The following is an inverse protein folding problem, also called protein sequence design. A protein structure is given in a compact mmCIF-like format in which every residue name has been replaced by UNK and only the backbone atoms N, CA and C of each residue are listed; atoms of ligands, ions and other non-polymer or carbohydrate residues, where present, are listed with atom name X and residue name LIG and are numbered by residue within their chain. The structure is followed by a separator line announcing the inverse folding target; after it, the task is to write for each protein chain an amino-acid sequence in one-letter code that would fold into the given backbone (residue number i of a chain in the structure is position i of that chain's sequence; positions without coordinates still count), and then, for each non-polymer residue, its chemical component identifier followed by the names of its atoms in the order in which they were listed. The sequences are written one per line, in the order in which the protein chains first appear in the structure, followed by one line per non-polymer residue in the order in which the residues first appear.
data_IF_309262585469
#
_entry.id   IF_309262585469
#
_cell.length_a   1.000
_cell.length_b   1.000
_cell.length_c   1.000
_cell.angle_alpha   90.00
_cell.angle_beta   90.00
_cell.angle_gamma   90.00
#
_symmetry.space_group_name_H-M   'P 1'
#
loop_
_entity.id
_entity.type
_entity.pdbx_description
1 polymer ?
#
# COMPACT_ATOMS: atom_id res chain seq x y z
N UNK A 1 39.55 79.25 -51.94
CA UNK A 1 39.21 80.13 -50.54
C UNK A 1 38.35 78.99 -49.67
N UNK A 2 38.84 77.77 -49.05
CA UNK A 2 37.68 77.50 -48.24
C UNK A 2 38.21 75.91 -47.88
N UNK A 3 39.14 75.80 -47.24
CA UNK A 3 39.26 74.10 -46.61
C UNK A 3 37.90 73.77 -45.84
N UNK A 4 37.60 72.19 -46.37
CA UNK A 4 37.21 71.43 -45.68
C UNK A 4 37.71 70.55 -45.05
N UNK A 5 37.72 70.70 -43.34
CA UNK A 5 38.14 69.94 -42.22
C UNK A 5 37.66 68.22 -42.51
N UNK A 6 38.51 67.48 -43.05
CA UNK A 6 37.69 65.81 -42.91
C UNK A 6 37.51 65.42 -41.46
N UNK A 7 37.02 65.18 -40.61
CA UNK A 7 37.18 64.40 -39.71
C UNK A 7 37.29 62.65 -40.02
N UNK A 8 38.18 62.04 -40.16
CA UNK A 8 37.97 60.47 -40.15
C UNK A 8 37.56 60.00 -38.71
N UNK A 9 36.58 59.29 -38.49
CA UNK A 9 35.81 59.09 -37.68
C UNK A 9 36.53 57.45 -37.75
N UNK A 10 37.83 57.41 -37.15
CA UNK A 10 37.89 56.02 -36.92
C UNK A 10 37.39 54.91 -35.49
N UNK A 11 36.15 54.28 -36.64
CA UNK A 11 35.57 53.19 -35.73
C UNK A 11 37.10 51.68 -35.09
N UNK A 12 36.84 52.04 -33.95
CA UNK A 12 37.83 50.59 -33.61
C UNK A 12 36.90 49.05 -33.66
N UNK A 13 37.34 48.10 -33.62
CA UNK A 13 36.27 47.01 -33.82
C UNK A 13 36.28 46.15 -32.49
N UNK A 14 35.21 46.89 -31.62
CA UNK A 14 34.39 46.24 -30.74
C UNK A 14 35.51 45.01 -30.18
N UNK A 15 36.29 44.38 -29.49
CA UNK A 15 36.35 42.78 -28.84
C UNK A 15 35.12 42.48 -28.71
N UNK A 16 34.85 41.44 -28.99
CA UNK A 16 33.81 40.85 -28.97
C UNK A 16 33.91 39.50 -27.84
N UNK A 17 33.74 40.46 -26.68
CA UNK A 17 34.07 39.26 -25.36
C UNK A 17 33.09 38.29 -25.72
N UNK A 18 33.26 37.25 -26.06
CA UNK A 18 32.30 35.77 -25.40
C UNK A 18 32.65 35.92 -24.57
N UNK A 19 31.15 35.89 -24.07
CA UNK A 19 31.05 35.47 -23.00
C UNK A 19 30.56 33.59 -22.30
N UNK A 20 31.61 33.12 -21.88
CA UNK A 20 31.38 31.83 -21.37
C UNK A 20 29.71 31.47 -20.66
N UNK A 21 28.95 30.47 -22.21
CA UNK A 21 28.14 30.61 -22.31
C UNK A 21 27.56 29.72 -21.11
N UNK A 22 26.79 30.47 -20.15
CA UNK A 22 25.96 30.00 -19.14
C UNK A 22 25.47 29.36 -19.72
N UNK A 23 25.40 27.77 -19.27
CA UNK A 23 24.46 27.02 -19.41
C UNK A 23 23.27 27.80 -18.80
N UNK A 24 21.85 27.48 -19.37
CA UNK A 24 20.56 27.71 -18.77
C UNK A 24 20.29 27.04 -17.28
N UNK A 25 20.30 27.18 -16.56
CA UNK A 25 20.17 26.30 -15.16
C UNK A 25 18.77 25.94 -15.08
N UNK A 26 18.44 26.55 -15.63
CA UNK A 26 16.63 26.55 -16.03
C UNK A 26 16.60 25.68 -16.40
N UNK A 27 17.24 25.47 -17.83
CA UNK A 27 16.62 23.83 -18.82
C UNK A 27 17.32 22.90 -18.11
N UNK A 28 18.27 22.70 -17.23
CA UNK A 28 18.49 21.39 -16.56
C UNK A 28 17.73 21.04 -15.20
N UNK A 29 16.98 22.39 -14.77
CA UNK A 29 16.14 22.07 -13.81
C UNK A 29 14.76 21.54 -14.42
N UNK A 30 14.16 22.08 -15.24
CA UNK A 30 13.03 21.45 -15.89
C UNK A 30 13.32 20.13 -16.31
N UNK A 31 14.23 19.47 -17.11
CA UNK A 31 14.48 18.18 -16.76
C UNK A 31 15.09 17.45 -16.02
N UNK A 32 15.69 17.89 -15.11
CA UNK A 32 16.06 17.07 -13.88
C UNK A 32 14.81 16.91 -12.91
N UNK A 33 13.42 17.59 -12.51
CA UNK A 33 12.63 17.80 -11.63
C UNK A 33 12.13 16.35 -11.98
N UNK A 34 11.23 16.76 -13.03
CA UNK A 34 10.83 14.95 -13.45
C UNK A 34 11.33 14.12 -13.39
N UNK A 35 12.43 13.80 -14.06
CA UNK A 35 13.61 12.50 -13.53
C UNK A 35 13.70 12.46 -11.83
N UNK A 36 13.64 13.30 -11.53
CA UNK A 36 13.81 12.94 -9.79
C UNK A 36 12.57 12.28 -9.07
N UNK A 37 11.65 13.14 -9.61
CA UNK A 37 10.30 12.62 -9.40
C UNK A 37 9.51 11.01 -10.00
N UNK A 38 9.93 10.82 -11.00
CA UNK A 38 9.88 9.53 -11.68
C UNK A 38 10.92 8.38 -10.53
N UNK A 39 12.15 8.66 -10.77
CA UNK A 39 13.15 7.78 -9.51
C UNK A 39 12.41 7.92 -8.07
N UNK A 40 12.25 9.01 -7.68
CA UNK A 40 11.24 9.28 -5.93
C UNK A 40 10.41 7.82 -6.22
N UNK A 41 9.55 8.18 -7.31
CA UNK A 41 8.05 7.22 -7.61
C UNK A 41 8.53 5.67 -7.54
N UNK A 42 9.55 5.14 -8.37
CA UNK A 42 10.30 4.12 -8.32
C UNK A 42 10.35 3.58 -7.20
N UNK A 43 11.64 4.46 -6.48
CA UNK A 43 12.11 3.88 -5.10
C UNK A 43 10.67 3.61 -4.30
N UNK A 44 9.83 4.32 -4.08
CA UNK A 44 8.64 4.24 -3.24
C UNK A 44 8.16 2.85 -3.82
N UNK A 45 7.89 3.07 -4.70
CA UNK A 45 7.07 1.43 -5.07
C UNK A 45 8.07 0.06 -4.83
N UNK A 46 9.73 0.06 -4.88
CA UNK A 46 9.93 -0.69 -4.95
C UNK A 46 10.18 -1.21 -3.19
N UNK A 47 10.26 0.35 -2.75
CA UNK A 47 10.14 0.10 -0.90
C UNK A 47 9.29 -0.04 -0.63
N UNK A 48 8.03 -0.29 -1.33
CA UNK A 48 6.60 -1.07 -1.02
C UNK A 48 6.51 -2.40 -1.25
N UNK A 49 7.33 -2.67 -1.95
CA UNK A 49 7.59 -4.32 -2.62
C UNK A 49 8.38 -5.16 -1.92
N UNK A 50 9.14 -4.59 -1.57
CA UNK A 50 10.59 -4.89 -0.91
C UNK A 50 10.27 -5.13 1.37
N UNK A 51 9.54 -4.25 1.50
CA UNK A 51 8.39 -4.42 2.74
C UNK A 51 7.59 -4.99 2.79
N UNK A 52 7.80 -6.21 3.35
CA UNK A 52 6.73 -7.12 3.89
C UNK A 52 5.59 -6.81 4.38
N UNK A 53 4.51 -6.21 4.02
CA UNK A 53 3.40 -5.44 4.89
C UNK A 53 3.35 -6.58 6.36
N UNK A 54 3.62 -5.88 7.53
CA UNK A 54 3.41 -6.72 8.97
C UNK A 54 2.28 -7.47 8.35
N UNK A 55 2.12 -9.06 8.33
CA UNK A 55 0.82 -9.70 8.13
C UNK A 55 -0.10 -9.06 9.26
N UNK A 56 -1.30 -8.44 8.69
CA UNK A 56 -2.23 -8.56 9.33
C UNK A 56 -2.88 -9.34 10.09
N UNK A 57 -2.95 -8.97 11.85
CA UNK A 57 -3.21 -10.18 12.69
C UNK A 57 -4.67 -11.35 11.78
N UNK A 58 -5.64 -10.84 10.94
CA UNK A 58 -6.19 -11.74 10.38
C UNK A 58 -5.52 -12.70 9.10
N UNK A 59 -4.43 -12.37 8.90
CA UNK A 59 -3.42 -13.03 7.68
C UNK A 59 -3.15 -14.72 8.61
N UNK A 60 -2.20 -14.02 9.63
CA UNK A 60 -1.50 -14.82 10.26
C UNK A 60 -2.51 -15.67 10.88
N UNK A 61 -3.81 -15.56 11.42
CA UNK A 61 -5.10 -16.78 11.72
C UNK A 61 -5.41 -17.50 10.67
N UNK A 62 -5.81 -16.84 9.77
CA UNK A 62 -5.83 -17.54 8.22
C UNK A 62 -4.99 -18.28 7.97
N UNK A 63 -3.15 -18.22 7.84
CA UNK A 63 -2.67 -18.52 7.52
C UNK A 63 -2.26 -20.36 8.31
N UNK A 64 -2.74 -20.08 9.72
CA UNK A 64 -2.97 -21.29 10.48
C UNK A 64 -4.15 -22.10 10.87
N UNK A 65 -5.44 -21.43 10.44
CA UNK A 65 -6.33 -22.36 9.79
C UNK A 65 -6.34 -22.97 8.92
N UNK A 66 -5.79 -22.61 7.67
CA UNK A 66 -5.32 -23.21 6.70
C UNK A 66 -3.98 -24.61 6.47
N UNK A 67 -3.30 -24.40 7.69
CA UNK A 67 -2.42 -25.78 7.73
C UNK A 67 -3.40 -26.60 8.45
N UNK A 68 -4.37 -26.40 9.11
CA UNK A 68 -4.96 -27.52 9.76
C UNK A 68 -5.67 -28.77 9.19
N UNK A 69 -5.55 -30.00 9.11
CA UNK A 69 -6.17 -31.03 9.05
C UNK A 69 -7.67 -30.64 8.55
N UNK A 70 -8.24 -30.80 7.18
CA UNK A 70 -9.85 -30.83 7.17
C UNK A 70 -10.13 -29.67 7.13
N UNK A 71 -11.72 -28.98 6.66
CA UNK A 71 -12.43 -28.07 6.46
C UNK A 71 -12.44 -27.51 8.12
N UNK A 72 -12.36 -25.93 8.22
CA UNK A 72 -12.49 -25.35 9.21
C UNK A 72 -13.29 -24.41 9.25
N UNK A 73 -14.27 -24.08 10.47
CA UNK A 73 -15.13 -23.25 10.30
C UNK A 73 -14.14 -22.13 11.85
N UNK A 74 -14.76 -21.10 11.56
CA UNK A 74 -13.96 -19.99 12.37
C UNK A 74 -15.26 -18.85 13.02
N UNK A 75 -15.40 -18.85 13.94
CA UNK A 75 -16.77 -17.92 15.03
C UNK A 75 -15.61 -16.71 15.19
N UNK A 76 -16.14 -15.69 14.81
CA UNK A 76 -15.21 -14.87 15.30
C UNK A 76 -16.21 -13.95 16.05
N UNK A 77 -15.66 -13.72 17.37
CA UNK A 77 -16.58 -13.06 18.36
C UNK A 77 -15.28 -11.32 18.97
N UNK A 78 -16.44 -10.91 18.40
CA UNK A 78 -15.87 -9.18 19.09
C UNK A 78 -16.10 -8.92 20.31
N UNK A 79 -15.22 -8.18 20.54
CA UNK A 79 -16.15 -6.92 21.65
C UNK A 79 -16.62 -6.01 21.98
N UNK A 80 -17.41 -5.39 22.84
CA UNK A 80 -18.25 -4.73 22.53
C UNK A 80 -17.91 -3.33 22.04
N UNK A 81 -16.33 -2.92 21.61
CA UNK A 81 -16.17 -1.80 21.58
C UNK A 81 -15.25 -1.88 19.95
N UNK A 82 -15.81 -3.05 19.63
CA UNK A 82 -14.85 -3.43 18.14
C UNK A 82 -14.78 -2.36 17.07
N UNK A 83 -13.91 -2.01 16.18
CA UNK A 83 -13.65 -1.05 15.67
C UNK A 83 -14.87 -1.58 13.91
N UNK A 84 -15.82 -1.51 13.60
CA UNK A 84 -16.43 -2.05 12.29
C UNK A 84 -15.57 -1.68 10.97
N UNK A 85 -14.98 -0.92 11.03
CA UNK A 85 -13.76 -1.10 9.61
C UNK A 85 -12.58 -2.10 9.83
N UNK A 86 -12.41 -2.56 10.73
CA UNK A 86 -11.40 -3.98 11.03
C UNK A 86 -12.09 -5.20 11.33
N UNK A 87 -13.59 -5.63 10.34
CA UNK A 87 -13.91 -6.62 10.12
C UNK A 87 -13.30 -8.07 9.57
N UNK A 88 -13.37 -8.88 10.12
CA UNK A 88 -12.50 -10.25 10.02
C UNK A 88 -13.68 -11.04 8.73
N UNK A 89 -14.97 -11.19 9.31
CA UNK A 89 -16.10 -12.24 8.59
C UNK A 89 -16.00 -11.64 6.89
N UNK A 90 -14.71 -12.64 6.40
CA UNK A 90 -15.34 -12.08 4.86
C UNK A 90 -14.50 -13.63 4.25
N UNK A 91 -15.41 -13.93 3.22
CA UNK A 91 -15.63 -15.30 2.84
C UNK A 91 -15.46 -15.11 1.40
N UNK A 92 -15.02 -15.97 0.79
CA UNK A 92 -15.23 -16.62 -0.87
C UNK A 92 -16.22 -16.70 -1.53
N UNK A 93 -16.78 -16.28 -2.80
CA UNK A 93 -17.89 -16.29 -3.54
C UNK A 93 -18.66 -17.86 -3.38
N UNK A 94 -17.96 -18.82 -3.29
CA UNK A 94 -18.31 -19.79 -3.13
C UNK A 94 -18.00 -20.14 -1.56
N UNK A 95 -18.89 -20.03 -0.76
CA UNK A 95 -18.43 -20.25 0.74
C UNK A 95 -18.45 -21.92 1.50
N UNK A 96 -19.05 -22.63 0.37
CA UNK A 96 -19.08 -24.01 0.95
C UNK A 96 -17.90 -24.62 0.39
N UNK A 97 -17.18 -24.79 -0.83
CA UNK A 97 -16.17 -24.67 -0.79
C UNK A 97 -14.80 -24.62 -0.43
N UNK A 98 -15.08 -23.39 -0.09
CA UNK A 98 -13.96 -22.67 0.97
C UNK A 98 -13.04 -23.89 2.16
N UNK A 99 -11.79 -23.64 2.61
CA UNK A 99 -11.42 -24.69 3.62
C UNK A 99 -11.38 -23.96 4.91
N UNK A 100 -11.64 -22.73 5.08
CA UNK A 100 -12.12 -21.56 6.10
C UNK A 100 -13.07 -21.10 5.93
N UNK A 101 -14.48 -21.22 6.59
CA UNK A 101 -15.62 -20.14 6.82
C UNK A 101 -15.17 -19.42 7.85
N UNK A 102 -15.51 -18.00 7.62
CA UNK A 102 -15.94 -17.31 8.55
C UNK A 102 -17.23 -17.06 8.93
N UNK A 103 -17.42 -17.32 10.07
CA UNK A 103 -18.77 -16.62 10.81
C UNK A 103 -18.86 -15.45 11.80
N UNK A 104 -19.76 -14.60 12.12
CA UNK A 104 -19.94 -13.91 13.23
C UNK A 104 -20.60 -14.85 14.09
N UNK A 105 -19.87 -14.44 15.87
CA UNK A 105 -20.68 -15.00 16.46
C UNK A 105 -21.96 -14.46 17.21
N UNK A 106 -23.24 -15.45 16.58
CA UNK A 106 -24.78 -14.41 16.82
C UNK A 106 -25.33 -14.90 17.83
N UNK A 107 -24.84 -15.78 19.01
CA UNK A 107 -25.01 -16.08 19.94
C UNK A 107 -25.50 -17.91 20.04
N UNK A 108 -25.04 -18.01 21.50
CA UNK A 108 -26.00 -19.95 21.36
C UNK A 108 -26.44 -20.62 20.73
N UNK A 109 -27.45 -20.05 20.62
CA UNK A 109 -29.16 -20.56 19.94
C UNK A 109 -28.60 -20.38 18.48
N UNK A 110 -28.26 -19.26 17.82
CA UNK A 110 -27.90 -19.32 16.31
C UNK A 110 -26.75 -20.02 15.48
N UNK A 111 -25.69 -19.92 16.73
CA UNK A 111 -24.17 -20.58 16.24
C UNK A 111 -24.15 -22.19 16.71
N UNK A 112 -25.67 -22.64 17.11
CA UNK A 112 -26.17 -23.97 17.26
C UNK A 112 -26.18 -24.59 15.61
N UNK A 113 -27.22 -23.69 15.42
CA UNK A 113 -28.09 -23.71 13.78
C UNK A 113 -26.58 -23.67 12.91
N UNK A 114 -25.69 -22.72 12.89
CA UNK A 114 -24.63 -23.25 12.02
C UNK A 114 -23.69 -24.24 12.24
N UNK A 115 -23.73 -24.51 13.32
CA UNK A 115 -22.72 -25.40 14.10
C UNK A 115 -23.29 -27.00 13.16
N UNK A 116 -24.59 -27.17 13.07
CA UNK A 116 -25.43 -28.01 13.04
C UNK A 116 -25.49 -28.39 11.24
N UNK A 117 -25.41 -26.75 10.30
CA UNK A 117 -24.84 -27.09 9.24
C UNK A 117 -23.81 -27.39 8.87
N UNK A 118 -22.66 -27.15 9.72
CA UNK A 118 -21.59 -27.65 8.81
C UNK A 118 -20.54 -28.23 9.76
N UNK A 119 -21.78 -29.72 10.29
CA UNK A 119 -20.77 -30.62 11.15
C UNK A 119 -19.52 -31.23 10.48
N UNK A 120 -18.92 -31.14 9.47
CA UNK A 120 -18.40 -31.94 8.89
C UNK A 120 -16.94 -31.29 8.87
N UNK A 121 -17.08 -29.92 10.03
CA UNK A 121 -15.73 -28.80 9.83
C UNK A 121 -15.37 -28.62 11.23
N UNK A 122 -14.09 -28.53 11.61
CA UNK A 122 -13.23 -28.09 12.93
C UNK A 122 -13.67 -26.62 13.12
N UNK A 123 -14.41 -26.68 14.20
CA UNK A 123 -14.22 -24.90 14.64
C UNK A 123 -13.90 -24.44 15.55
N UNK A 124 -13.56 -23.33 15.45
CA UNK A 124 -12.67 -22.51 15.93
C UNK A 124 -13.21 -21.25 16.70
N UNK A 125 -13.24 -20.67 17.76
CA UNK A 125 -13.16 -19.25 18.30
C UNK A 125 -12.45 -18.70 18.11
N UNK A 126 -12.65 -17.05 17.28
CA UNK A 126 -11.20 -16.10 17.10
C UNK A 126 -11.63 -15.00 17.47
N UNK A 127 -11.24 -14.64 18.36
CA UNK A 127 -11.26 -13.12 19.40
C UNK A 127 -10.18 -11.82 18.89
N UNK A 128 -10.70 -11.62 17.27
CA UNK A 128 -9.87 -10.29 17.28
C UNK A 128 -9.57 -9.31 17.90
N UNK A 129 -10.18 -8.81 18.87
CA UNK A 129 -9.93 -7.46 19.80
C UNK A 129 -8.82 -7.67 20.73
N UNK A 130 -8.56 -8.86 21.13
CA UNK A 130 -7.11 -9.54 21.57
C UNK A 130 -5.95 -8.87 21.38
N UNK A 131 -5.02 -8.50 22.34
CA UNK A 131 -3.64 -8.47 21.95
C UNK A 131 -2.91 -9.37 22.14
N UNK A 132 -2.35 -10.28 21.58
CA UNK A 132 -2.51 -10.92 20.45
C UNK A 132 -3.84 -11.79 20.10
N UNK A 133 -4.56 -11.52 19.07
CA UNK A 133 -5.58 -12.17 18.42
C UNK A 133 -5.66 -13.28 19.24
N UNK A 134 -7.20 -13.82 19.46
CA UNK A 134 -6.95 -15.17 20.40
C UNK A 134 -7.62 -16.40 19.27
N UNK A 135 -7.35 -17.28 19.14
CA UNK A 135 -7.66 -18.46 18.72
C UNK A 135 -7.45 -19.85 19.15
N UNK A 136 -9.06 -20.25 19.62
CA UNK A 136 -9.40 -21.54 20.77
C UNK A 136 -10.02 -22.23 19.53
N UNK A 137 -10.11 -23.55 20.14
CA UNK A 137 -11.22 -24.60 19.90
C UNK A 137 -12.56 -24.27 20.37
N UNK A 138 -13.64 -23.98 19.40
CA UNK A 138 -14.83 -24.01 20.40
C UNK A 138 -15.99 -24.88 21.41
#
# INVERSE_FOLDING_TARGET
MSEAFGLAFRTEPGSGRKSPGGQPVGAFLVRALPCMCIVLFLAQLGWKAATPSPDLPRTQVRHFLERQPGRQLAIVKYAGGHDTRNEWVYNAADIDASHVIWARDMGEARNRELLDHYKDRKVWLVEPDQTPPSVSRY
#
